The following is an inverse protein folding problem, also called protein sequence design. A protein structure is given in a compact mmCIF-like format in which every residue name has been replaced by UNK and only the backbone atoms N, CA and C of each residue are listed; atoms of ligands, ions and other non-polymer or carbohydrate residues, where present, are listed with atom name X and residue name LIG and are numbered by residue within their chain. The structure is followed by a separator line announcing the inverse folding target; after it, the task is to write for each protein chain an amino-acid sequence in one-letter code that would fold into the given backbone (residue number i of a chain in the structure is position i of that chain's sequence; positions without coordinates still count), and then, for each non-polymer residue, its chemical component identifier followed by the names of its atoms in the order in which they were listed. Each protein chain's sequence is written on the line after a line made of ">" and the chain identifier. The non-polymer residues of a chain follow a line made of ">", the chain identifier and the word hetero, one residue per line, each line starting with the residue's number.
data_IF_886524945166
#
_entry.id   IF_886524945166
#
_cell.length_a   1.000
_cell.length_b   1.000
_cell.length_c   1.000
_cell.angle_alpha   90.00
_cell.angle_beta   90.00
_cell.angle_gamma   90.00
#
_symmetry.space_group_name_H-M   'P 1'
#
loop_
_entity.id
_entity.type
_entity.pdbx_description
1 polymer ?
#
# COMPACT_ATOMS: atom_id res chain seq x y z
N UNK A 1 22.22 -17.40 10.72
CA UNK A 1 21.51 -18.14 11.79
C UNK A 1 21.94 -19.42 12.23
N UNK A 2 21.60 -20.27 11.07
CA UNK A 2 21.82 -21.88 10.94
C UNK A 2 23.46 -22.04 11.93
N UNK A 3 24.14 -21.70 10.79
CA UNK A 3 25.54 -21.68 10.95
C UNK A 3 26.18 -21.58 12.14
N UNK A 4 25.94 -20.50 12.55
CA UNK A 4 26.09 -19.50 13.61
C UNK A 4 25.55 -20.04 15.12
N UNK A 5 24.45 -20.61 14.89
CA UNK A 5 24.00 -21.45 16.16
C UNK A 5 24.30 -22.80 16.26
N UNK A 6 25.43 -22.69 15.86
CA UNK A 6 25.97 -24.51 16.30
C UNK A 6 27.36 -23.91 17.60
N UNK A 7 27.63 -23.00 16.87
CA UNK A 7 28.39 -22.62 17.94
C UNK A 7 27.67 -21.96 19.32
N UNK A 8 26.48 -21.00 19.13
CA UNK A 8 26.19 -20.12 20.15
C UNK A 8 24.49 -20.27 20.11
N UNK A 9 23.78 -21.40 20.26
CA UNK A 9 22.48 -22.28 19.98
C UNK A 9 21.44 -21.15 20.54
N UNK A 10 21.75 -20.41 21.97
CA UNK A 10 21.17 -19.75 22.72
C UNK A 10 20.53 -18.53 21.89
N UNK A 11 21.69 -17.95 21.16
CA UNK A 11 21.36 -16.55 20.54
C UNK A 11 20.26 -16.29 20.02
N UNK A 12 19.62 -17.93 19.71
CA UNK A 12 18.69 -17.49 18.46
C UNK A 12 17.55 -17.22 18.75
N UNK A 13 17.28 -17.59 20.25
CA UNK A 13 15.92 -17.74 21.19
C UNK A 13 16.03 -16.39 21.68
N UNK A 14 16.94 -16.15 22.10
CA UNK A 14 16.95 -14.38 23.03
C UNK A 14 16.54 -13.25 21.51
N UNK A 15 17.58 -13.48 21.04
CA UNK A 15 17.46 -12.08 19.86
C UNK A 15 16.58 -12.97 18.66
N UNK A 16 15.45 -12.20 18.22
CA UNK A 16 14.05 -12.64 17.29
C UNK A 16 14.86 -12.35 15.70
N UNK A 17 15.37 -10.61 16.01
CA UNK A 17 15.04 -10.13 15.08
C UNK A 17 16.86 -10.16 14.20
N UNK A 18 16.38 -10.74 13.05
CA UNK A 18 17.49 -11.51 12.60
C UNK A 18 18.79 -9.87 12.15
N UNK A 19 17.82 -8.70 12.33
CA UNK A 19 19.25 -7.53 12.08
C UNK A 19 20.32 -7.72 13.20
N UNK A 20 20.07 -7.47 14.50
CA UNK A 20 20.48 -7.52 15.20
C UNK A 20 20.62 -9.10 15.93
N UNK A 21 20.24 -9.88 15.30
CA UNK A 21 21.14 -11.31 15.51
C UNK A 21 22.67 -11.10 14.37
N UNK A 22 22.30 -10.64 13.17
CA UNK A 22 23.84 -10.52 12.79
C UNK A 22 24.68 -9.24 13.39
N UNK A 23 24.35 -8.43 14.02
CA UNK A 23 25.28 -7.45 14.71
C UNK A 23 25.50 -8.40 16.00
N UNK A 24 25.59 -8.78 17.09
CA UNK A 24 25.35 -9.50 17.95
C UNK A 24 26.36 -10.68 17.46
N UNK A 25 26.27 -11.44 16.76
CA UNK A 25 27.15 -12.08 15.71
C UNK A 25 28.36 -11.70 15.96
N UNK A 26 28.44 -10.33 15.00
CA UNK A 26 29.90 -9.70 14.67
C UNK A 26 30.26 -9.42 15.65
N UNK A 27 29.64 -8.45 17.05
CA UNK A 27 30.12 -8.34 17.92
C UNK A 27 30.97 -8.98 19.07
N UNK A 28 30.00 -10.36 19.34
CA UNK A 28 30.57 -11.55 19.44
C UNK A 28 31.70 -12.74 19.43
N UNK A 29 31.55 -12.85 18.03
CA UNK A 29 32.64 -13.19 17.29
C UNK A 29 32.88 -14.65 18.19
N UNK A 30 33.76 -14.97 18.35
CA UNK A 30 34.04 -16.30 19.09
C UNK A 30 33.57 -16.26 20.24
N UNK A 31 32.49 -17.41 20.92
CA UNK A 31 32.59 -17.00 22.24
C UNK A 31 33.45 -17.51 23.30
N UNK A 32 34.84 -17.63 22.81
CA UNK A 32 35.70 -18.17 24.22
C UNK A 32 36.98 -16.71 24.36
N UNK A 33 36.30 -15.91 23.12
CA UNK A 33 37.01 -14.39 23.52
C UNK A 33 36.47 -13.15 23.99
N UNK A 34 35.00 -13.61 24.76
CA UNK A 34 34.43 -13.15 25.07
C UNK A 34 34.69 -12.59 26.46
N UNK A 35 34.46 -11.42 27.09
CA UNK A 35 34.92 -10.35 28.63
C UNK A 35 34.09 -9.48 28.86
N UNK A 36 33.57 -9.84 30.11
CA UNK A 36 32.84 -9.10 30.53
C UNK A 36 32.77 -7.71 30.34
N UNK A 37 34.13 -6.72 30.05
CA UNK A 37 34.18 -5.74 30.01
C UNK A 37 33.26 -5.12 28.61
N UNK A 38 33.51 -5.81 27.45
CA UNK A 38 32.57 -6.48 26.47
C UNK A 38 31.01 -5.60 26.51
N UNK A 39 30.39 -5.89 27.68
CA UNK A 39 28.88 -5.76 27.85
C UNK A 39 28.70 -4.73 27.71
N UNK A 40 29.19 -3.56 27.95
CA UNK A 40 28.41 -2.08 27.44
C UNK A 40 28.29 -1.61 25.94
N UNK A 41 29.03 -2.55 25.12
CA UNK A 41 29.08 -2.38 23.55
C UNK A 41 27.85 -3.15 23.66
N UNK A 42 28.01 -4.32 24.34
CA UNK A 42 26.54 -5.14 23.56
C UNK A 42 25.11 -4.82 23.92
N UNK A 43 25.22 -3.84 24.72
CA UNK A 43 23.76 -3.30 25.41
C UNK A 43 23.40 -1.87 23.93
N UNK A 44 24.97 -1.69 24.05
CA UNK A 44 24.44 -0.61 22.60
C UNK A 44 24.06 -1.24 21.25
N UNK A 45 24.66 -2.14 20.80
CA UNK A 45 24.41 -3.04 19.85
C UNK A 45 22.58 -3.58 19.90
N UNK A 46 22.29 -4.17 21.05
CA UNK A 46 21.21 -4.15 20.98
C UNK A 46 19.87 -3.45 21.46
N UNK A 47 20.75 -2.34 22.17
CA UNK A 47 19.34 -1.06 22.56
C UNK A 47 18.41 -1.16 23.86
N UNK A 48 19.07 -2.52 24.35
CA UNK A 48 18.37 -2.69 25.68
C UNK A 48 19.89 -3.85 26.47
N UNK A 49 19.35 -3.23 28.09
CA UNK A 49 20.20 -3.61 28.68
C UNK A 49 19.90 -4.93 29.34
N UNK A 50 18.85 -5.71 29.42
CA UNK A 50 17.81 -6.35 29.81
C UNK A 50 18.50 -7.69 28.90
N UNK A 51 18.64 -7.78 27.80
CA UNK A 51 18.88 -8.54 26.66
C UNK A 51 20.25 -8.65 26.77
N UNK A 52 21.00 -8.17 26.43
CA UNK A 52 22.71 -8.10 26.98
C UNK A 52 23.01 -8.89 28.20
N UNK A 53 22.24 -8.75 29.19
CA UNK A 53 22.41 -9.48 30.82
C UNK A 53 22.13 -10.89 30.20
N UNK A 54 20.94 -11.42 29.52
CA UNK A 54 20.49 -12.33 29.23
C UNK A 54 21.73 -13.24 28.35
N UNK A 55 21.94 -12.38 26.89
CA UNK A 55 22.88 -12.75 25.97
C UNK A 55 24.43 -13.45 26.89
N UNK A 56 25.03 -12.34 27.36
CA UNK A 56 26.17 -12.78 28.36
C UNK A 56 25.91 -13.92 29.59
N UNK A 57 24.54 -14.10 29.72
CA UNK A 57 24.68 -15.02 31.09
C UNK A 57 24.17 -16.75 29.82
N UNK A 58 24.05 -16.89 28.83
CA UNK A 58 23.68 -17.21 27.69
C UNK A 58 25.39 -17.86 27.33
N UNK A 59 25.76 -16.57 27.10
CA UNK A 59 27.25 -17.13 26.72
C UNK A 59 28.11 -17.65 27.71
N UNK A 60 28.44 -17.47 28.96
CA UNK A 60 28.77 -18.29 30.09
C UNK A 60 28.55 -20.13 29.95
N UNK A 61 26.82 -20.21 29.70
CA UNK A 61 26.59 -21.37 30.08
C UNK A 61 26.71 -21.68 28.53
N UNK A 62 27.16 -21.74 27.15
CA UNK A 62 26.47 -22.10 26.48
C UNK A 62 26.85 -23.76 26.07
N UNK A 63 26.12 -24.60 25.32
CA UNK A 63 26.10 -25.91 25.28
C UNK A 63 26.54 -26.09 23.35
N UNK A 64 27.05 -24.75 22.87
CA UNK A 64 27.70 -24.63 21.60
C UNK A 64 28.96 -25.62 21.45
N UNK A 65 28.91 -26.24 20.04
CA UNK A 65 30.38 -26.15 19.66
C UNK A 65 31.53 -25.60 19.37
N UNK A 66 32.36 -25.93 19.32
CA UNK A 66 33.83 -24.51 18.70
C UNK A 66 33.74 -24.57 17.83
N UNK A 67 33.86 -23.32 16.90
CA UNK A 67 33.84 -23.00 15.32
C UNK A 67 35.36 -23.36 14.74
N UNK A 68 35.67 -23.58 13.84
CA UNK A 68 36.97 -22.97 13.32
C UNK A 68 37.38 -21.49 12.53
N UNK A 69 38.50 -21.21 13.04
CA UNK A 69 38.58 -19.50 12.13
C UNK A 69 38.77 -19.50 10.93
N UNK A 70 38.38 -20.54 10.19
CA UNK A 70 37.87 -20.42 8.85
C UNK A 70 36.57 -19.76 8.65
N UNK A 71 35.59 -21.38 9.49
CA UNK A 71 33.88 -20.43 9.69
C UNK A 71 33.40 -19.71 9.74
N UNK A 72 34.48 -18.70 11.02
CA UNK A 72 34.28 -17.75 11.24
C UNK A 72 34.35 -16.49 10.59
N UNK A 73 35.57 -16.12 10.04
CA UNK A 73 35.88 -15.42 8.91
C UNK A 73 34.49 -15.20 7.59
N UNK A 74 33.96 -16.45 7.59
CA UNK A 74 33.25 -16.38 7.13
C UNK A 74 31.34 -16.08 6.92
N UNK A 75 31.48 -16.47 8.30
CA UNK A 75 30.26 -16.10 8.89
C UNK A 75 30.17 -14.87 9.12
N UNK A 76 31.13 -13.51 9.84
CA UNK A 76 31.27 -12.64 9.59
C UNK A 76 30.85 -12.02 8.20
N UNK A 77 31.71 -12.11 7.02
CA UNK A 77 31.58 -11.71 5.71
C UNK A 77 30.09 -11.79 5.23
N UNK A 78 29.46 -12.77 5.56
CA UNK A 78 27.83 -13.31 5.57
C UNK A 78 27.28 -11.77 6.66
N UNK A 79 27.15 -12.06 7.54
CA UNK A 79 26.77 -11.29 8.79
C UNK A 79 26.75 -9.89 8.35
N UNK A 80 28.27 -9.68 7.85
CA UNK A 80 27.96 -8.17 7.35
C UNK A 80 27.46 -7.74 6.31
N UNK A 81 27.47 -8.44 5.00
CA UNK A 81 26.38 -8.36 3.70
C UNK A 81 25.33 -8.43 4.45
N UNK A 82 24.97 -8.49 5.57
CA UNK A 82 23.45 -8.61 5.82
C UNK A 82 23.14 -7.60 6.52
N UNK A 83 23.85 -7.17 7.43
CA UNK A 83 24.09 -5.57 8.12
C UNK A 83 23.40 -4.86 7.19
N UNK A 84 24.73 -4.29 6.09
CA UNK A 84 25.05 -3.52 4.72
C UNK A 84 23.50 -3.04 4.02
N UNK A 85 22.88 -4.99 4.01
CA UNK A 85 21.73 -5.00 3.11
C UNK A 85 20.47 -4.41 3.54
N UNK A 86 20.36 -4.32 4.96
CA UNK A 86 19.15 -4.27 5.79
C UNK A 86 19.49 -2.89 6.30
N UNK A 87 20.73 -2.36 6.45
CA UNK A 87 20.81 -0.86 6.36
C UNK A 87 20.62 0.09 4.97
N UNK A 88 21.17 -0.52 4.13
CA UNK A 88 20.67 -0.13 2.63
C UNK A 88 19.11 0.22 2.39
N UNK A 89 18.60 -0.72 3.04
CA UNK A 89 16.86 -1.10 2.92
C UNK A 89 16.05 -0.22 3.36
N UNK A 90 16.75 0.29 4.95
CA UNK A 90 16.19 1.39 5.58
C UNK A 90 16.47 2.44 4.96
N UNK A 91 17.42 2.98 4.44
CA UNK A 91 17.81 4.18 3.63
C UNK A 91 17.36 4.08 2.02
N UNK A 92 16.80 3.28 1.51
CA UNK A 92 16.00 3.03 0.30
C UNK A 92 14.53 3.28 0.83
N UNK A 93 14.09 3.10 2.27
CA UNK A 93 12.75 3.42 2.47
C UNK A 93 12.39 4.73 2.95
N UNK A 94 13.25 5.36 3.88
CA UNK A 94 13.64 7.03 3.86
C UNK A 94 13.19 7.55 2.38
N UNK A 95 13.91 7.43 1.24
CA UNK A 95 14.18 7.78 0.13
C UNK A 95 13.12 8.03 -0.50
N UNK A 96 12.28 6.53 -0.02
CA UNK A 96 11.14 6.28 -1.12
C UNK A 96 9.87 7.42 -0.11
N UNK A 97 9.89 7.47 0.81
CA UNK A 97 9.19 8.38 2.11
C UNK A 97 8.77 9.57 1.72
N UNK A 98 10.31 10.25 0.88
CA UNK A 98 10.79 11.49 1.04
C UNK A 98 10.23 11.99 -0.64
N UNK A 99 10.50 10.76 -1.40
CA UNK A 99 10.15 11.26 -2.97
C UNK A 99 8.80 11.24 -2.85
N UNK A 100 7.86 10.24 -2.29
CA UNK A 100 6.61 9.80 -2.72
C UNK A 100 5.56 11.61 -1.99
N UNK A 101 5.99 12.11 -1.05
CA UNK A 101 5.90 13.26 -0.35
C UNK A 101 5.68 14.29 -1.39
N UNK A 102 6.53 14.51 -2.24
CA UNK A 102 7.15 15.02 -3.39
C UNK A 102 6.19 15.01 -4.59
N UNK A 103 6.58 13.48 -5.48
CA UNK A 103 5.63 13.72 -6.44
C UNK A 103 4.17 13.64 -6.45
N UNK A 104 3.97 12.87 -5.51
CA UNK A 104 2.33 12.40 -5.35
C UNK A 104 1.76 12.63 -3.97
N UNK A 105 1.41 14.00 -3.06
CA UNK A 105 1.26 13.85 -2.06
C UNK A 105 -0.02 13.31 -1.47
N UNK A 106 -1.50 13.93 -2.65
CA UNK A 106 -2.56 13.39 -2.36
C UNK A 106 -2.66 11.88 -2.42
N UNK A 107 -2.27 10.83 -3.07
CA UNK A 107 -2.09 9.93 -2.90
C UNK A 107 -1.32 9.01 -2.59
N UNK A 108 -0.43 9.56 -1.36
CA UNK A 108 0.63 9.11 -0.14
C UNK A 108 -0.50 9.44 1.23
N UNK A 109 -0.69 10.30 0.90
CA UNK A 109 -1.80 10.54 2.18
C UNK A 109 -3.24 10.19 2.04
N UNK A 110 -3.80 9.92 0.92
CA UNK A 110 -5.28 9.27 1.11
C UNK A 110 -4.90 7.47 1.01
N UNK A 111 -3.77 6.58 0.49
CA UNK A 111 -3.57 5.09 0.76
C UNK A 111 -2.13 4.98 1.08
N UNK A 112 -1.43 5.58 1.38
CA UNK A 112 -0.24 5.29 2.26
C UNK A 112 1.05 5.55 1.14
N UNK A 113 1.95 5.96 1.38
CA UNK A 113 3.36 6.13 0.40
C UNK A 113 4.05 4.44 0.01
N UNK A 114 4.12 3.46 0.54
CA UNK A 114 4.35 1.83 0.15
C UNK A 114 3.07 1.71 -1.23
N UNK A 115 2.07 2.02 -0.29
CA UNK A 115 1.17 1.50 -1.80
C UNK A 115 0.74 2.31 -2.74
N UNK A 116 0.78 3.57 -2.62
CA UNK A 116 0.84 4.40 -3.27
C UNK A 116 1.97 4.60 -4.71
N UNK A 117 3.81 3.87 -3.90
CA UNK A 117 4.53 3.90 -4.83
C UNK A 117 4.47 2.64 -5.83
N UNK A 118 3.67 1.30 -5.16
CA UNK A 118 3.29 0.01 -6.02
C UNK A 118 2.62 0.67 -7.35
N UNK A 119 0.98 1.36 -6.91
CA UNK A 119 0.74 1.43 -7.92
C UNK A 119 1.14 2.35 -9.28
N UNK A 120 1.98 3.21 -8.68
CA UNK A 120 3.35 4.07 -10.12
C UNK A 120 3.74 2.91 -10.71
N UNK A 121 4.17 2.25 -9.62
CA UNK A 121 5.19 1.35 -10.39
C UNK A 121 4.89 0.24 -11.55
N UNK A 122 3.29 -0.60 -11.28
CA UNK A 122 2.75 -0.59 -12.05
C UNK A 122 2.09 -0.18 -13.32
N UNK A 123 1.84 0.92 -12.84
CA UNK A 123 1.02 1.90 -13.91
C UNK A 123 2.56 2.32 -15.02
N UNK A 124 3.54 2.26 -14.36
CA UNK A 124 4.51 2.51 -15.29
C UNK A 124 5.59 4.26 -14.83
N UNK A 125 4.18 5.25 -15.01
CA UNK A 125 4.41 6.56 -14.18
C UNK A 125 3.32 6.92 -13.55
N UNK A 126 3.39 7.91 -12.72
CA UNK A 126 2.00 8.90 -12.02
C UNK A 126 0.75 9.16 -13.28
N UNK A 127 1.50 9.98 -14.43
CA UNK A 127 0.92 10.34 -15.64
C UNK A 127 -0.21 9.37 -16.06
N UNK A 128 0.28 7.71 -16.19
CA UNK A 128 -0.16 6.73 -17.00
C UNK A 128 -1.39 6.38 -15.96
N UNK A 129 -0.69 6.43 -14.26
CA UNK A 129 -1.95 6.20 -13.44
C UNK A 129 -2.94 7.21 -13.59
N UNK A 130 -2.87 8.46 -13.58
CA UNK A 130 -4.13 9.40 -13.81
C UNK A 130 -4.82 9.20 -14.85
N UNK A 131 -4.27 8.58 -15.92
CA UNK A 131 -5.09 8.21 -17.45
C UNK A 131 -5.81 7.07 -17.07
N UNK A 132 -5.70 6.16 -15.92
CA UNK A 132 -6.51 4.76 -15.93
C UNK A 132 -8.07 5.29 -15.25
N UNK A 133 -8.89 4.44 -15.64
CA UNK A 133 -10.17 4.71 -15.27
C UNK A 133 -10.13 3.80 -13.69
N UNK A 134 -10.61 4.22 -12.71
CA UNK A 134 -10.67 3.48 -10.89
C UNK A 134 -11.02 2.17 -10.88
N UNK A 135 -11.80 1.50 -12.11
CA UNK A 135 -11.96 0.28 -12.35
C UNK A 135 -10.35 -0.64 -12.59
N UNK A 136 -9.38 0.09 -13.03
CA UNK A 136 -8.51 -0.24 -13.68
C UNK A 136 -7.49 -0.31 -12.67
N UNK A 137 -7.53 0.87 -11.75
CA UNK A 137 -7.35 1.32 -10.74
C UNK A 137 -7.01 -0.41 -9.42
N UNK A 138 -8.77 -0.37 -9.19
CA UNK A 138 -9.11 -1.45 -8.51
C UNK A 138 -8.51 -2.75 -8.74
N UNK A 139 -8.03 -2.99 -9.42
CA UNK A 139 -7.39 -4.60 -10.23
C UNK A 139 -6.28 -4.72 -10.04
N UNK A 140 -5.70 -3.43 -10.64
CA UNK A 140 -3.79 -2.98 -10.57
C UNK A 140 -3.32 -4.33 -9.75
N UNK A 141 -2.26 -4.52 -10.01
CA UNK A 141 -1.32 -5.88 -9.64
C UNK A 141 -1.76 -7.44 -9.81
N UNK A 142 -3.41 -7.64 -10.39
CA UNK A 142 -4.18 -8.41 -10.13
C UNK A 142 -4.72 -9.46 -11.62
N UNK A 143 -3.64 -8.63 -12.79
CA UNK A 143 -3.82 -8.59 -14.30
C UNK A 143 -3.89 -10.48 -14.19
N UNK A 144 -3.44 -10.94 -13.97
CA UNK A 144 -2.99 -12.37 -14.31
C UNK A 144 -4.58 -13.19 -14.01
N UNK A 145 -4.84 -12.95 -12.53
CA UNK A 145 -5.97 -13.51 -12.07
C UNK A 145 -7.51 -13.30 -12.91
N UNK A 146 -7.24 -11.82 -13.38
CA UNK A 146 -8.22 -11.60 -14.25
C UNK A 146 -8.12 -12.12 -15.48
N UNK A 147 -7.45 -12.43 -16.28
CA UNK A 147 -7.23 -12.97 -17.61
C UNK A 147 -7.47 -14.68 -17.11
N UNK A 148 -7.12 -14.91 -16.12
CA UNK A 148 -7.50 -16.56 -15.83
C UNK A 148 -9.02 -16.60 -15.51
N UNK A 149 -9.46 -15.97 -14.90
CA UNK A 149 -10.88 -15.74 -14.53
C UNK A 149 -12.06 -15.43 -15.73
N UNK A 150 -11.35 -14.68 -16.31
CA UNK A 150 -12.04 -14.21 -18.17
C UNK A 150 -11.70 -15.67 -18.94
N UNK A 151 -10.72 -16.40 -18.95
CA UNK A 151 -10.44 -17.47 -19.97
C UNK A 151 -11.68 -18.82 -19.20
N UNK A 152 -11.87 -18.92 -18.05
CA UNK A 152 -12.21 -20.30 -17.28
C UNK A 152 -13.68 -19.43 -16.88
N UNK A 153 -14.22 -18.38 -17.02
CA UNK A 153 -15.37 -18.50 -17.45
C UNK A 153 -15.67 -17.83 -16.05
N UNK A 154 -14.38 -17.91 -14.79
CA UNK A 154 -14.64 -17.89 -13.13
C UNK A 154 -15.31 -16.66 -12.66
N UNK A 155 -14.97 -15.91 -11.58
CA UNK A 155 -15.14 -15.20 -10.64
C UNK A 155 -14.02 -14.06 -11.11
N UNK A 156 -14.28 -12.90 -11.12
CA UNK A 156 -13.04 -11.91 -11.27
C UNK A 156 -12.95 -11.25 -10.17
N UNK A 157 -11.38 -11.30 -9.74
CA UNK A 157 -10.87 -10.72 -8.74
C UNK A 157 -11.72 -9.62 -8.09
N UNK A 158 -11.93 -8.86 -6.77
CA UNK A 158 -12.16 -7.80 -6.07
C UNK A 158 -11.53 -6.61 -6.46
N UNK A 159 -10.05 -7.37 -6.14
CA UNK A 159 -8.71 -6.09 -5.83
C UNK A 159 -7.90 -6.56 -5.83
N UNK A 160 -6.79 -5.62 -6.68
CA UNK A 160 -5.27 -5.92 -6.85
C UNK A 160 -4.17 -5.67 -5.22
N UNK A 161 -3.30 -4.80 -5.77
CA UNK A 161 -2.47 -3.78 -4.88
C UNK A 161 -3.26 -3.05 -4.14
N UNK A 162 -4.01 -2.43 -4.01
CA UNK A 162 -5.23 -1.94 -3.55
C UNK A 162 -5.80 -2.44 -2.30
N UNK A 163 -5.55 -3.98 -1.74
CA UNK A 163 -5.98 -5.00 -0.68
C UNK A 163 -5.12 -4.54 0.25
N UNK A 164 -3.92 -4.03 0.23
CA UNK A 164 -2.66 -3.56 1.13
C UNK A 164 -2.95 -2.46 1.76
N UNK A 165 -3.95 -1.57 1.48
CA UNK A 165 -4.16 -0.31 2.27
C UNK A 165 -4.80 -1.03 3.69
N UNK A 166 -4.52 -0.04 4.49
CA UNK A 166 -5.44 -0.01 5.99
C UNK A 166 -6.91 -0.17 5.93
N UNK A 167 -7.66 0.42 4.95
CA UNK A 167 -9.03 0.77 4.91
C UNK A 167 -9.46 -0.77 4.85
N UNK A 168 -8.71 -1.50 3.52
CA UNK A 168 -9.92 -2.71 3.36
C UNK A 168 -9.32 -3.97 4.15
N UNK A 169 -7.96 -3.24 5.10
CA UNK A 169 -7.89 -4.48 6.20
C UNK A 169 -8.86 -4.72 7.24
N UNK A 170 -8.82 -2.84 7.40
CA UNK A 170 -10.20 -2.98 8.99
C UNK A 170 -11.59 -3.52 8.32
N UNK A 171 -11.62 -3.13 7.07
CA UNK A 171 -13.49 -3.91 6.58
C UNK A 171 -13.85 -5.25 6.90
N UNK A 172 -14.64 -5.45 7.18
CA UNK A 172 -15.68 -6.33 7.31
C UNK A 172 -15.49 -7.53 6.24
N UNK A 173 -15.26 -8.69 5.69
CA UNK A 173 -15.06 -9.43 4.48
C UNK A 173 -16.44 -8.97 3.47
N UNK A 174 -17.47 -9.10 3.84
CA UNK A 174 -18.15 -8.62 2.91
C UNK A 174 -18.62 -7.44 2.18
N UNK A 175 -17.73 -6.56 3.22
CA UNK A 175 -17.81 -5.05 2.86
C UNK A 175 -16.29 -4.45 1.53
N UNK A 176 -15.02 -5.86 1.71
CA UNK A 176 -14.24 -5.08 1.33
C UNK A 176 -14.19 -4.81 -0.25
N UNK A 177 -14.86 -5.19 -1.42
CA UNK A 177 -15.33 -5.50 -2.41
C UNK A 177 -16.00 -4.10 -2.57
N UNK A 178 -16.62 -3.69 -2.02
CA UNK A 178 -17.52 -2.31 -1.64
C UNK A 178 -16.53 -1.42 -1.45
N UNK A 179 -15.29 -0.81 -0.53
CA UNK A 179 -14.82 -0.33 -0.36
C UNK A 179 -13.54 0.02 -1.08
N UNK A 180 -13.42 -1.43 -1.23
CA UNK A 180 -12.00 -0.99 -2.72
C UNK A 180 -12.54 -0.56 -3.86
N UNK A 181 -13.51 -0.46 -4.53
CA UNK A 181 -14.24 0.21 -5.44
C UNK A 181 -13.88 1.78 -5.36
N UNK A 182 -14.63 1.82 -4.09
CA UNK A 182 -14.65 3.40 -3.30
C UNK A 182 -13.26 4.04 -3.58
N UNK A 183 -12.34 3.50 -2.64
CA UNK A 183 -10.88 3.80 -2.70
C UNK A 183 -10.36 3.91 -4.14
N UNK A 184 -10.75 3.12 -5.12
CA UNK A 184 -10.02 3.14 -6.22
C UNK A 184 -10.53 4.56 -7.18
N UNK A 185 -11.70 4.72 -6.67
CA UNK A 185 -12.46 6.12 -7.45
C UNK A 185 -11.68 7.24 -6.63
N UNK A 186 -11.10 7.43 -5.28
CA UNK A 186 -10.83 8.34 -4.70
C UNK A 186 -9.13 8.22 -4.97
N UNK A 187 -8.43 7.60 -5.17
CA UNK A 187 -7.32 6.94 -5.80
C UNK A 187 -6.71 7.39 -7.10
N UNK A 188 -7.82 7.37 -8.41
CA UNK A 188 -8.01 7.54 -9.57
C UNK A 188 -8.04 9.36 -9.45
N UNK A 189 -9.04 9.89 -8.52
CA UNK A 189 -8.98 11.40 -8.30
C UNK A 189 -7.22 11.93 -7.70
N UNK A 190 -6.63 11.31 -6.55
CA UNK A 190 -5.62 12.21 -6.27
C UNK A 190 -4.82 11.91 -7.34
N UNK A 191 -4.65 10.54 -7.90
CA UNK A 191 -3.40 10.30 -9.09
C UNK A 191 -3.31 11.74 -10.05
N UNK A 192 -4.54 12.34 -10.81
CA UNK A 192 -4.92 13.51 -11.50
C UNK A 192 -4.85 14.10 -10.58
N UNK A 193 -4.73 14.91 -9.67
CA UNK A 193 -4.35 15.86 -9.12
C UNK A 193 -3.25 16.12 -8.92
N UNK A 194 -2.48 15.15 -8.13
CA UNK A 194 -1.07 14.89 -8.31
C UNK A 194 -0.07 14.87 -9.89
N UNK A 195 -0.97 14.64 -10.78
CA UNK A 195 0.08 14.53 -12.27
C UNK A 195 0.02 16.03 -13.09
N UNK A 196 -1.70 16.59 -12.48
CA UNK A 196 -2.00 18.09 -13.38
C UNK A 196 -1.78 19.20 -12.19
N UNK A 197 -1.38 19.17 -11.19
CA UNK A 197 -2.10 20.04 -10.15
C UNK A 197 -0.37 21.05 -10.13
N UNK A 198 -0.12 22.05 -10.64
CA UNK A 198 1.58 22.71 -10.01
C UNK A 198 1.43 22.68 -8.84
N UNK A 199 0.65 23.18 -7.87
CA UNK A 199 1.07 23.02 -6.24
C UNK A 199 1.20 21.80 -5.66
N UNK A 200 2.28 21.86 -5.13
CA UNK A 200 2.70 20.07 -3.71
C UNK A 200 1.60 20.61 -2.52
N UNK A 201 0.37 19.91 -3.10
CA UNK A 201 -0.52 19.88 -1.28
C UNK A 201 -0.76 18.51 -0.89
N UNK A 202 -1.07 18.20 0.40
CA UNK A 202 -2.05 16.89 0.81
C UNK A 202 -3.17 17.07 0.64
N UNK A 203 -3.72 18.36 0.82
CA UNK A 203 -5.27 18.56 1.03
C UNK A 203 -6.09 18.20 0.98
N UNK A 204 -6.09 17.90 -0.63
CA UNK A 204 -7.43 17.07 -1.32
C UNK A 204 -7.28 15.41 -1.33
N UNK A 205 -5.89 15.11 -0.45
CA UNK A 205 -5.42 13.79 0.08
C UNK A 205 -6.31 13.51 1.39
N UNK A 206 -6.16 14.22 2.11
CA UNK A 206 -6.39 14.25 3.19
C UNK A 206 -8.00 14.17 3.43
N UNK A 207 -8.53 15.65 2.73
CA UNK A 207 -10.06 15.15 2.82
C UNK A 207 -10.61 14.17 2.11
N UNK A 208 -10.11 13.55 1.16
CA UNK A 208 -10.49 12.42 0.02
C UNK A 208 -10.55 10.67 1.23
N UNK A 209 -9.12 10.82 2.48
CA UNK A 209 -9.02 10.01 3.59
C UNK A 209 -10.65 9.84 4.58
N UNK A 210 -10.90 11.00 4.86
CA UNK A 210 -11.66 11.41 5.44
C UNK A 210 -12.89 10.58 5.25
N UNK A 211 -13.10 11.01 3.48
CA UNK A 211 -14.57 9.96 3.13
C UNK A 211 -14.55 8.67 3.02
N UNK A 212 -13.10 8.28 2.96
CA UNK A 212 -13.27 7.27 3.07
C UNK A 212 -13.58 6.53 4.27
N UNK A 213 -12.81 7.11 5.45
CA UNK A 213 -12.89 6.93 6.92
C UNK A 213 -14.72 6.63 7.16
N UNK A 214 -15.02 8.25 6.18
CA UNK A 214 -17.20 8.01 7.22
C UNK A 214 -17.69 7.23 6.02
N UNK A 215 -17.07 6.46 5.64
CA UNK A 215 -17.91 5.05 4.32
C UNK A 215 -17.67 3.66 4.28
N UNK A 216 -16.41 4.10 5.64
CA UNK A 216 -16.37 2.43 6.43
C UNK A 216 -17.34 2.45 7.68
N UNK A 217 -17.12 3.79 8.59
CA UNK A 217 -18.40 3.90 9.49
C UNK A 217 -19.79 3.65 9.15
N UNK A 218 -20.25 4.32 7.91
CA UNK A 218 -21.34 4.12 7.02
C UNK A 218 -21.80 2.81 6.89
N UNK A 219 -20.71 1.40 6.63
CA UNK A 219 -20.90 -0.04 5.85
C UNK A 219 -20.95 -0.68 7.60
N UNK A 220 -20.52 -0.09 8.46
CA UNK A 220 -20.42 -0.21 9.92
C UNK A 220 -21.67 -0.13 10.93
N UNK A 221 -22.16 0.93 10.97
CA UNK A 221 -22.81 1.87 11.73
C UNK A 221 -24.60 1.97 11.09
N UNK A 222 -23.90 2.82 10.11
CA UNK A 222 -25.30 3.02 9.31
C UNK A 222 -25.07 4.65 8.58
N UNK A 223 -24.27 5.31 9.81
CA UNK A 223 -24.48 6.71 9.52
C UNK A 223 -24.24 7.83 8.68
N UNK A 224 -25.16 8.51 8.09
CA UNK A 224 -25.15 9.11 6.63
C UNK A 224 -23.88 10.00 6.17
N UNK A 225 -23.24 9.46 5.43
CA UNK A 225 -22.12 9.96 5.15
C UNK A 225 -22.34 11.65 4.33
N UNK A 226 -21.07 12.61 4.71
CA UNK A 226 -21.16 14.24 4.03
C UNK A 226 -21.38 13.97 2.32
N UNK A 227 -21.62 14.99 1.75
CA UNK A 227 -22.10 14.67 0.34
C UNK A 227 -20.51 14.91 -0.16
N UNK A 228 -19.82 14.33 -1.61
CA UNK A 228 -18.60 14.08 -1.98
C UNK A 228 -18.22 15.80 -2.27
N UNK A 229 -19.15 16.36 -3.21
CA UNK A 229 -19.59 18.07 -3.64
C UNK A 229 -18.95 19.21 -2.20
N UNK A 230 -19.51 18.57 -1.23
CA UNK A 230 -19.36 19.41 0.21
C UNK A 230 -17.93 19.29 0.40
N UNK A 231 -17.52 18.56 0.67
CA UNK A 231 -16.12 18.09 1.48
C UNK A 231 -15.25 18.47 0.28
N UNK A 232 -15.43 18.40 -0.89
CA UNK A 232 -14.63 18.68 -2.02
C UNK A 232 -14.51 20.32 -1.64
N UNK A 233 -15.37 20.74 -1.60
CA UNK A 233 -15.59 22.33 -1.57
C UNK A 233 -15.19 22.63 -0.71
N UNK A 234 -15.28 22.35 0.74
CA UNK A 234 -14.46 22.43 2.12
C UNK A 234 -12.95 22.33 1.58
N UNK A 235 -12.74 21.42 0.99
CA UNK A 235 -10.65 21.36 0.43
C UNK A 235 -10.21 21.94 -0.14
N UNK A 236 -11.37 22.77 -0.87
CA UNK A 236 -10.60 23.72 -2.63
C UNK A 236 -10.59 24.97 -1.21
N UNK A 237 -11.90 25.07 -0.50
CA UNK A 237 -11.23 26.62 0.54
C UNK A 237 -10.09 26.80 0.82
N UNK A 238 -9.95 25.44 1.51
CA UNK A 238 -8.63 25.25 2.53
C UNK A 238 -7.29 25.22 1.54
N UNK A 239 -7.27 24.82 0.45
CA UNK A 239 -6.48 25.06 -0.49
C UNK A 239 -5.97 26.20 -0.98
N UNK A 240 -7.00 27.04 -1.50
CA UNK A 240 -6.99 28.65 -1.58
C UNK A 240 -6.34 29.43 -0.50
N UNK A 241 -6.59 29.21 0.33
CA UNK A 241 -5.94 29.88 2.00
C UNK A 241 -5.09 29.48 2.27
N UNK A 242 -4.44 28.44 1.65
CA UNK A 242 -3.29 28.20 1.56
C UNK A 242 -2.42 28.10 1.00
N UNK A 243 -2.76 28.67 -0.56
CA UNK A 243 -1.53 29.01 -1.58
C UNK A 243 -2.63 30.26 -2.61
N UNK A 244 -2.85 31.41 -1.67
CA UNK A 244 -2.93 32.19 -2.30
C UNK A 244 -2.16 32.92 -3.48
N UNK A 245 -3.02 32.55 -4.76
CA UNK A 245 -1.98 33.03 -6.12
C UNK A 245 -1.94 31.68 -7.00
N UNK A 246 -2.24 30.60 -6.79
CA UNK A 246 -2.38 29.48 -7.93
C UNK A 246 -3.78 29.19 -8.30
N UNK A 247 -4.03 28.59 -9.41
CA UNK A 247 -5.69 28.29 -9.92
C UNK A 247 -5.26 27.07 -9.33
N UNK A 248 -6.86 26.86 -8.84
CA UNK A 248 -7.39 25.64 -8.36
C UNK A 248 -7.05 24.24 -9.02
N UNK A 249 -6.91 23.07 -8.79
CA UNK A 249 -7.04 21.93 -9.85
C UNK A 249 -8.47 21.99 -10.41
N UNK A 250 -8.52 22.22 -11.92
CA UNK A 250 -9.79 21.74 -12.04
C UNK A 250 -10.84 22.92 -12.37
N UNK A 251 -10.14 24.16 -11.85
CA UNK A 251 -10.36 25.44 -12.37
C UNK A 251 -10.38 26.40 -13.44
N UNK A 252 -10.89 25.35 -14.50
CA UNK A 252 -10.11 26.07 -16.01
C UNK A 252 -11.97 26.89 -16.34
N UNK A 253 -11.60 27.93 -16.52
CA UNK A 253 -12.49 29.15 -16.70
C UNK A 253 -13.98 28.91 -16.54
N UNK A 254 -14.66 29.11 -15.90
CA UNK A 254 -15.99 28.92 -15.63
C UNK A 254 -16.73 30.19 -16.03
N UNK A 255 -16.52 30.69 -17.49
CA UNK A 255 -16.49 31.91 -18.30
C UNK A 255 -17.10 31.38 -19.55
N UNK A 256 -18.22 30.97 -19.43
CA UNK A 256 -19.10 29.90 -20.76
C UNK A 256 -20.34 29.21 -20.30
N UNK A 257 -21.13 30.62 -20.05
CA UNK A 257 -22.78 29.72 -20.34
C UNK A 257 -22.97 28.75 -21.55
N UNK A 258 -23.12 27.07 -21.41
CA UNK A 258 -23.61 26.79 -22.29
C UNK A 258 -25.31 26.83 -22.32
N UNK A 259 -25.33 26.51 -23.32
CA UNK A 259 -26.67 27.26 -23.95
C UNK A 259 -27.84 25.28 -23.17
N UNK A 260 -28.61 25.86 -22.50
CA UNK A 260 -29.64 24.83 -22.17
C UNK A 260 -29.96 24.35 -23.52
N UNK A 261 -29.68 23.13 -24.07
CA UNK A 261 -30.85 22.37 -24.93
C UNK A 261 -31.80 22.04 -24.64
N UNK A 262 -32.82 22.47 -24.36
CA UNK A 262 -34.04 22.03 -24.45
C UNK A 262 -34.32 20.73 -24.89
N UNK A 263 -33.91 19.25 -24.73
CA UNK A 263 -34.51 18.21 -25.47
C UNK A 263 -35.90 18.22 -24.80
N UNK A 264 -36.62 18.08 -25.80
CA UNK A 264 -37.96 17.76 -25.89
C UNK A 264 -37.96 16.24 -25.96
N UNK A 265 -38.72 15.63 -25.21
CA UNK A 265 -39.03 14.26 -25.11
C UNK A 265 -40.00 13.95 -26.26
N UNK A 266 -39.76 13.32 -27.33
CA UNK A 266 -41.28 12.22 -28.20
C UNK A 266 -40.89 11.20 -27.68
N UNK A 267 -42.36 11.10 -27.07
CA UNK A 267 -42.87 9.94 -26.51
C UNK A 267 -43.44 9.21 -27.95
N UNK A 268 -42.80 8.66 -28.84
CA UNK A 268 -43.08 7.72 -29.89
C UNK A 268 -43.59 6.33 -29.24
N UNK A 269 -44.79 6.37 -28.99
CA UNK A 269 -45.67 4.92 -28.92
C UNK A 269 -45.83 4.21 -29.77
N UNK A 270 -44.92 3.44 -29.80
CA UNK A 270 -45.27 1.77 -30.59
C UNK A 270 -46.62 1.20 -30.07
N UNK A 271 -47.57 1.13 -30.99
CA UNK A 271 -48.03 0.32 -31.53
C UNK A 271 -47.73 -1.36 -31.53
N UNK A 272 -48.48 -2.20 -30.59
CA UNK A 272 -48.52 -3.38 -31.32
C UNK A 272 -49.33 -3.76 -31.99
N UNK A 273 -49.48 -4.32 -33.56
CA UNK A 273 -50.22 -5.09 -34.13
C UNK A 273 -49.85 -6.13 -34.32
N UNK A 274 -50.98 -6.94 -33.89
CA UNK A 274 -51.04 -8.39 -33.49
C UNK A 274 -50.90 -9.24 -34.93
N UNK A 275 -50.12 -10.31 -34.73
CA UNK A 275 -49.96 -11.35 -36.52
C UNK A 275 -50.11 -12.70 -35.57
N UNK A 276 -51.25 -13.61 -36.10
CA UNK A 276 -51.16 -14.61 -36.06
C UNK A 276 -50.05 -15.54 -36.36
N UNK A 277 -49.89 -16.92 -35.50
CA UNK A 277 -49.38 -18.29 -35.83
C UNK A 277 -50.08 -18.87 -37.14
N UNK A 278 -49.14 -19.45 -37.50
CA UNK A 278 -49.93 -21.15 -38.01
C UNK A 278 -48.96 -22.13 -37.54
N UNK A 279 -49.44 -23.21 -37.35
CA UNK A 279 -49.00 -24.60 -36.93
C UNK A 279 -48.86 -25.04 -38.38
N UNK A 280 -47.89 -25.94 -38.60
CA UNK A 280 -47.90 -27.30 -38.84
C UNK A 280 -46.82 -27.77 -38.82
N UNK A 281 -46.25 -28.93 -38.72
CA UNK A 281 -46.19 -30.32 -39.47
C UNK A 281 -44.61 -31.14 -38.94
N UNK A 282 -45.20 -32.08 -37.92
CA UNK A 282 -44.22 -33.21 -38.15
C UNK A 282 -43.36 -33.29 -39.21
N UNK A 283 -42.23 -33.90 -39.13
CA UNK A 283 -41.92 -35.06 -40.30
C UNK A 283 -40.62 -35.78 -39.26
N UNK A 284 -41.22 -37.20 -38.62
CA UNK A 284 -39.71 -38.30 -38.13
C UNK A 284 -39.21 -38.13 -39.62
N UNK A 285 -37.61 -38.25 -39.35
CA UNK A 285 -36.53 -39.39 -39.49
C UNK A 285 -35.32 -39.51 -38.48
#
# INVERSE_FOLDING_TARGET
>A
REWYGWHFPELVKIVADNYLYARVAMYVKNRVDWKPDMRGGLGEVLADEDKAAEVEKALNRSMGQDISPIDLVNIQAFAQRVIDLAEYRQKLHEYLLARMHTVAPNLSALIGETVGARLIQHAGSLTNLAKYPASTVQILGAEKALFRALKTKGNTPKYGLIFHSSFIGRAKARNKGRISRYLANKCSIASRIDAFSEATSSVFGEAMKGQVEERLRFYEEGVPTKKNTEAMKEAMEEFREANPGLATPGGGAAGGETPKSKKKSDKKKRKRDGGETPASGKKEK
#
